data_IF_736831739919
#
_entry.id   IF_736831739919
#
_cell.length_a   1.000
_cell.length_b   1.000
_cell.length_c   1.000
_cell.angle_alpha   90.00
_cell.angle_beta   90.00
_cell.angle_gamma   90.00
#
_symmetry.space_group_name_H-M   'P 1'
#
loop_
_entity.id
_entity.type
_entity.pdbx_description
1 polymer ?
#
# COMPACT_ATOMS: atom_id res chain seq x y z
N UNK A 1 -35.88 -3.37 -21.99
CA UNK A 1 -35.16 -3.79 -20.93
C UNK A 1 -35.03 -5.25 -21.93
N UNK A 2 -33.54 -5.66 -22.02
CA UNK A 2 -33.22 -6.98 -22.69
C UNK A 2 -33.35 -7.91 -21.89
N UNK A 3 -34.06 -9.07 -22.63
CA UNK A 3 -34.48 -10.40 -22.42
C UNK A 3 -33.26 -11.30 -21.67
N UNK A 4 -33.24 -12.49 -21.09
CA UNK A 4 -32.16 -13.15 -21.09
C UNK A 4 -31.73 -14.16 -21.87
N UNK A 5 -32.38 -14.29 -22.83
CA UNK A 5 -32.19 -14.75 -24.22
C UNK A 5 -31.72 -13.86 -25.13
N UNK A 6 -32.03 -12.59 -25.45
CA UNK A 6 -31.32 -12.16 -26.28
C UNK A 6 -30.02 -11.06 -25.20
N UNK A 7 -29.58 -11.47 -23.98
CA UNK A 7 -28.49 -11.37 -23.41
C UNK A 7 -27.79 -12.93 -23.81
N UNK A 8 -27.68 -13.37 -23.96
CA UNK A 8 -27.16 -15.00 -24.39
C UNK A 8 -26.44 -14.71 -26.17
N UNK A 9 -27.66 -14.21 -26.31
CA UNK A 9 -27.44 -14.17 -28.31
C UNK A 9 -26.29 -13.60 -28.44
N UNK A 10 -26.36 -12.19 -27.58
CA UNK A 10 -25.32 -11.08 -27.87
C UNK A 10 -24.19 -11.15 -26.92
N UNK A 11 -23.94 -12.32 -25.78
CA UNK A 11 -22.55 -12.85 -25.48
C UNK A 11 -21.82 -13.83 -26.35
N UNK A 12 -23.05 -14.39 -26.90
CA UNK A 12 -22.19 -15.28 -28.62
C UNK A 12 -22.35 -15.06 -29.87
N UNK A 13 -22.39 -13.23 -30.39
CA UNK A 13 -22.44 -12.57 -31.35
C UNK A 13 -20.84 -12.83 -31.47
N UNK A 14 -20.57 -12.61 -32.96
CA UNK A 14 -19.38 -12.60 -33.78
C UNK A 14 -18.99 -10.92 -33.51
N UNK A 15 -19.55 -10.17 -33.00
CA UNK A 15 -19.16 -9.08 -32.81
C UNK A 15 -18.36 -8.74 -31.68
N UNK A 16 -19.19 -9.47 -30.61
CA UNK A 16 -18.72 -9.67 -29.15
C UNK A 16 -17.41 -10.24 -28.77
N UNK A 17 -17.41 -11.62 -30.10
CA UNK A 17 -16.05 -12.27 -30.11
C UNK A 17 -14.47 -11.68 -30.84
N UNK A 18 -15.27 -11.01 -31.73
CA UNK A 18 -14.08 -9.96 -32.50
C UNK A 18 -13.97 -8.59 -31.51
N UNK A 19 -15.07 -8.02 -30.62
CA UNK A 19 -14.35 -7.62 -29.91
C UNK A 19 -13.68 -8.16 -28.37
N UNK A 20 -13.79 -8.98 -28.04
CA UNK A 20 -12.83 -9.85 -27.03
C UNK A 20 -11.27 -10.37 -27.64
N UNK A 21 -11.53 -10.57 -29.12
CA UNK A 21 -10.14 -11.23 -30.07
C UNK A 21 -9.45 -10.12 -29.94
N UNK A 22 -9.76 -8.66 -30.15
CA UNK A 22 -9.12 -7.09 -30.53
C UNK A 22 -8.97 -6.76 -29.29
N UNK A 23 -9.20 -6.84 -27.93
CA UNK A 23 -9.36 -6.34 -26.55
C UNK A 23 -9.17 -7.04 -25.54
N UNK A 24 -7.55 -7.37 -25.45
CA UNK A 24 -7.09 -8.46 -24.46
C UNK A 24 -7.42 -7.93 -22.62
N UNK A 25 -8.35 -6.83 -22.53
CA UNK A 25 -8.75 -6.28 -21.25
C UNK A 25 -10.18 -6.93 -20.85
N UNK A 26 -10.95 -7.00 -22.21
CA UNK A 26 -12.16 -8.00 -22.22
C UNK A 26 -12.39 -9.52 -22.66
N UNK A 27 -10.99 -9.85 -22.58
CA UNK A 27 -10.54 -11.71 -22.67
C UNK A 27 -10.88 -11.84 -21.18
N UNK A 28 -11.49 -12.46 -21.17
CA UNK A 28 -11.68 -13.09 -19.11
C UNK A 28 -10.67 -14.05 -18.70
N UNK A 29 -10.06 -14.73 -20.26
CA UNK A 29 -9.15 -15.62 -19.72
C UNK A 29 -7.91 -15.62 -19.45
N UNK A 30 -7.53 -16.31 -18.43
CA UNK A 30 -6.35 -16.42 -17.56
C UNK A 30 -5.83 -17.81 -17.30
N UNK A 31 -4.75 -17.84 -17.27
CA UNK A 31 -3.72 -18.89 -17.49
C UNK A 31 -3.99 -20.11 -16.59
N UNK A 32 -4.60 -19.46 -15.12
CA UNK A 32 -5.05 -20.61 -14.03
C UNK A 32 -6.29 -21.48 -14.84
N UNK A 33 -6.87 -21.00 -15.60
CA UNK A 33 -8.41 -21.33 -15.98
C UNK A 33 -8.75 -21.89 -17.12
N UNK A 34 -7.32 -21.37 -17.95
CA UNK A 34 -6.94 -22.44 -19.31
C UNK A 34 -7.10 -23.54 -19.69
N UNK A 35 -8.27 -24.50 -19.91
CA UNK A 35 -7.50 -26.09 -20.04
C UNK A 35 -7.11 -26.35 -21.48
N UNK A 36 -7.11 -25.22 -21.79
CA UNK A 36 -6.79 -26.07 -23.73
C UNK A 36 -6.30 -24.72 -24.23
N UNK A 37 -5.30 -25.00 -25.39
CA UNK A 37 -4.55 -23.77 -25.93
C UNK A 37 -5.14 -22.10 -26.36
N UNK A 38 -4.50 -21.33 -25.33
CA UNK A 38 -5.43 -19.86 -25.82
C UNK A 38 -4.04 -19.17 -26.26
N UNK A 39 -4.32 -18.66 -28.13
CA UNK A 39 -3.98 -18.44 -28.41
C UNK A 39 -3.31 -16.74 -28.21
N UNK A 40 -3.94 -16.07 -27.17
CA UNK A 40 -3.65 -14.39 -27.29
C UNK A 40 -3.13 -15.11 -25.78
N UNK A 41 -3.19 -15.90 -25.06
CA UNK A 41 -1.73 -15.95 -23.56
C UNK A 41 -0.91 -16.77 -23.86
N UNK A 42 -0.84 -17.26 -25.24
CA UNK A 42 0.55 -17.57 -26.03
C UNK A 42 1.41 -16.77 -26.37
N UNK A 43 0.92 -15.67 -26.79
CA UNK A 43 1.53 -15.12 -27.52
C UNK A 43 1.25 -14.23 -26.57
N UNK A 44 1.07 -13.44 -25.64
CA UNK A 44 1.48 -12.56 -24.17
C UNK A 44 2.88 -13.27 -24.00
N UNK A 45 3.27 -14.75 -23.77
CA UNK A 45 4.22 -15.29 -23.43
C UNK A 45 5.68 -15.09 -24.21
N UNK A 46 4.96 -15.43 -25.51
CA UNK A 46 6.37 -15.29 -26.33
C UNK A 46 6.93 -13.81 -27.13
N UNK A 47 5.52 -12.76 -26.68
CA UNK A 47 5.69 -11.40 -27.70
C UNK A 47 6.07 -10.51 -26.46
N UNK A 48 7.22 -9.70 -26.01
CA UNK A 48 7.41 -8.95 -25.19
C UNK A 48 6.44 -7.88 -25.60
N UNK A 49 6.09 -6.79 -27.24
CA UNK A 49 5.69 -6.10 -27.61
C UNK A 49 4.09 -5.80 -26.86
N UNK A 50 3.18 -7.27 -27.14
CA UNK A 50 2.26 -7.67 -26.80
C UNK A 50 1.95 -6.95 -24.92
N UNK A 51 2.96 -7.31 -24.27
CA UNK A 51 2.91 -7.67 -22.75
C UNK A 51 2.94 -5.85 -22.76
N UNK A 52 3.72 -5.16 -23.44
CA UNK A 52 4.06 -4.03 -23.54
C UNK A 52 2.39 -3.06 -23.69
N UNK A 53 2.09 -3.64 -24.65
CA UNK A 53 0.92 -2.74 -24.56
C UNK A 53 -0.39 -3.44 -24.56
N UNK A 54 -0.37 -4.24 -23.84
CA UNK A 54 -1.46 -4.94 -21.93
C UNK A 54 -1.33 -3.66 -21.41
N UNK A 55 -0.18 -3.91 -20.54
CA UNK A 55 0.23 -2.85 -19.93
C UNK A 55 -0.17 -0.87 -20.00
N UNK A 56 0.20 -1.21 -21.66
CA UNK A 56 0.08 0.46 -21.49
C UNK A 56 -1.89 0.67 -21.73
N UNK A 57 -2.51 -0.29 -22.14
CA UNK A 57 -3.99 -0.82 -21.95
C UNK A 57 -4.24 -0.09 -20.63
N UNK A 58 -3.92 -1.05 -19.93
CA UNK A 58 -4.27 -0.89 -18.22
C UNK A 58 -4.01 0.50 -17.68
N UNK A 59 -3.04 1.34 -18.00
CA UNK A 59 -2.58 2.47 -17.33
C UNK A 59 -3.30 3.63 -18.28
N UNK A 60 -4.17 3.37 -18.84
CA UNK A 60 -5.11 4.22 -19.71
C UNK A 60 -6.52 3.19 -19.24
N UNK A 61 -7.38 2.78 -18.69
CA UNK A 61 -8.25 2.12 -18.52
C UNK A 61 -8.58 3.03 -16.91
N UNK A 62 -10.01 2.74 -16.44
CA UNK A 62 -10.96 3.55 -15.61
C UNK A 62 -11.49 2.56 -15.05
N UNK A 63 -12.10 1.60 -15.50
CA UNK A 63 -12.66 0.41 -14.63
C UNK A 63 -12.05 -0.35 -13.85
N UNK A 64 -12.31 -0.15 -12.65
CA UNK A 64 -10.98 -1.10 -11.80
C UNK A 64 -11.32 -2.70 -11.72
N UNK A 65 -12.34 -3.37 -12.76
CA UNK A 65 -12.43 -4.65 -12.49
C UNK A 65 -11.53 -4.93 -13.41
N UNK A 66 -11.55 -4.48 -15.15
CA UNK A 66 -10.87 -4.41 -16.15
C UNK A 66 -9.18 -4.50 -15.40
N UNK A 67 -9.05 -3.31 -14.87
CA UNK A 67 -7.72 -3.12 -14.40
C UNK A 67 -7.02 -4.50 -13.27
N UNK A 68 -7.56 -4.68 -12.55
CA UNK A 68 -7.26 -6.11 -12.07
C UNK A 68 -6.96 -7.07 -12.68
N UNK A 69 -8.04 -7.49 -13.19
CA UNK A 69 -8.12 -8.65 -14.03
C UNK A 69 -6.68 -8.21 -15.09
N UNK A 70 -6.35 -7.31 -15.97
CA UNK A 70 -5.62 -7.07 -16.33
C UNK A 70 -4.16 -7.63 -16.20
N UNK A 71 -4.04 -6.51 -14.65
CA UNK A 71 -2.59 -6.90 -13.81
C UNK A 71 -2.79 -8.28 -13.45
N UNK A 72 -3.48 -9.12 -13.50
CA UNK A 72 -3.38 -10.47 -13.04
C UNK A 72 -3.55 -11.26 -14.18
N UNK A 73 -3.90 -11.06 -15.25
CA UNK A 73 -2.96 -11.89 -16.59
C UNK A 73 -1.94 -11.49 -17.04
N UNK A 74 -1.08 -10.30 -16.80
CA UNK A 74 0.40 -10.23 -16.53
C UNK A 74 1.12 -10.84 -15.46
N UNK A 75 0.44 -10.65 -13.83
CA UNK A 75 0.85 -11.20 -13.39
C UNK A 75 1.33 -12.90 -13.46
N UNK A 76 0.45 -13.72 -14.24
CA UNK A 76 0.11 -14.93 -14.20
C UNK A 76 1.25 -15.26 -15.36
N UNK A 77 1.23 -14.45 -16.32
CA UNK A 77 2.15 -14.51 -17.51
C UNK A 77 3.77 -14.51 -17.02
N UNK A 78 4.01 -13.16 -15.95
CA UNK A 78 5.71 -13.50 -15.30
C UNK A 78 5.68 -14.67 -14.89
N UNK A 79 4.84 -15.28 -14.08
CA UNK A 79 5.02 -16.18 -12.92
C UNK A 79 5.47 -17.24 -13.34
N UNK A 80 4.78 -17.32 -14.73
CA UNK A 80 4.70 -18.83 -15.59
C UNK A 80 6.28 -18.70 -16.54
N UNK A 81 6.36 -17.17 -17.07
CA UNK A 81 8.10 -17.15 -17.58
C UNK A 81 9.31 -17.26 -16.65
N UNK A 82 9.03 -16.95 -15.69
CA UNK A 82 10.02 -16.93 -14.68
C UNK A 82 10.35 -18.28 -13.80
N UNK A 83 9.08 -19.55 -13.76
CA UNK A 83 9.09 -20.51 -13.86
C UNK A 83 10.41 -21.75 -14.78
N UNK A 84 9.69 -20.91 -15.86
CA UNK A 84 10.31 -21.63 -17.08
C UNK A 84 11.53 -21.01 -17.68
N UNK A 85 12.86 -20.48 -16.15
CA UNK A 85 13.69 -20.32 -16.70
C UNK A 85 14.40 -19.23 -17.01
N UNK A 86 13.41 -18.33 -17.59
CA UNK A 86 13.80 -16.79 -18.40
C UNK A 86 14.30 -15.86 -17.54
N UNK A 87 15.10 -15.87 -16.76
CA UNK A 87 15.91 -14.39 -16.48
C UNK A 87 16.55 -13.28 -17.55
N UNK A 88 15.65 -13.01 -17.93
CA UNK A 88 16.41 -11.56 -19.32
C UNK A 88 16.15 -10.38 -18.61
N UNK A 89 16.76 -9.38 -18.36
CA UNK A 89 16.89 -8.41 -17.75
C UNK A 89 15.81 -7.15 -18.70
N UNK A 90 15.36 -7.89 -19.71
CA UNK A 90 13.90 -7.43 -19.92
C UNK A 90 13.04 -7.61 -19.37
N UNK A 91 12.01 -8.73 -18.91
CA UNK A 91 11.72 -9.78 -18.03
C UNK A 91 11.11 -9.47 -16.55
N UNK A 92 12.69 -8.59 -16.16
CA UNK A 92 12.41 -8.69 -15.07
C UNK A 92 12.19 -6.83 -14.80
N UNK A 93 12.45 -5.84 -15.76
CA UNK A 93 11.99 -4.90 -15.69
C UNK A 93 10.58 -4.29 -15.70
N UNK A 94 10.04 -5.41 -17.13
CA UNK A 94 8.87 -5.06 -17.68
C UNK A 94 8.07 -5.61 -15.77
N UNK A 95 8.69 -6.83 -15.15
CA UNK A 95 8.12 -7.66 -14.19
C UNK A 95 7.43 -6.37 -13.00
N UNK A 96 8.71 -5.90 -12.35
CA UNK A 96 9.12 -4.46 -11.30
C UNK A 96 7.81 -3.73 -12.12
N UNK A 97 7.59 -3.50 -13.14
CA UNK A 97 6.38 -2.26 -13.30
C UNK A 97 4.97 -2.51 -13.35
N UNK A 98 4.62 -3.92 -13.46
CA UNK A 98 3.91 -4.51 -13.35
C UNK A 98 3.28 -4.65 -11.75
N UNK A 99 4.07 -4.99 -10.88
CA UNK A 99 4.64 -4.96 -9.72
C UNK A 99 4.22 -3.93 -8.98
N UNK A 100 4.97 -2.84 -9.25
CA UNK A 100 4.51 -1.16 -8.82
C UNK A 100 3.13 -1.18 -9.33
N UNK A 101 2.52 -1.17 -10.20
CA UNK A 101 1.60 -0.85 -10.30
C UNK A 101 0.21 -1.29 -9.70
N UNK A 102 0.27 -2.86 -9.68
CA UNK A 102 -0.38 -3.82 -8.78
C UNK A 102 -0.22 -3.26 -6.72
N UNK A 103 0.86 -2.75 -6.97
CA UNK A 103 1.30 -2.25 -5.22
C UNK A 103 0.13 -1.48 -5.27
N UNK A 104 0.34 0.08 -6.31
CA UNK A 104 -0.69 1.21 -6.18
C UNK A 104 -1.86 1.01 -6.29
N UNK A 105 -2.28 -0.28 -7.15
CA UNK A 105 -3.74 -0.87 -7.46
C UNK A 105 -4.42 -0.66 -6.35
N UNK A 106 -4.02 -2.22 -5.65
CA UNK A 106 -4.57 -2.52 -4.29
C UNK A 106 -3.91 -1.85 -3.09
N UNK A 107 -3.00 -0.71 -3.28
CA UNK A 107 -2.81 0.21 -2.08
C UNK A 107 -3.92 1.00 -1.78
N UNK A 108 -4.70 1.52 -2.98
CA UNK A 108 -5.71 2.35 -3.42
C UNK A 108 -6.89 1.82 -2.93
N UNK A 109 -7.31 0.47 -2.93
CA UNK A 109 -8.68 -0.12 -3.06
C UNK A 109 -8.57 -0.70 -1.42
N UNK A 110 -7.66 -0.65 -0.72
CA UNK A 110 -7.11 -1.23 0.67
C UNK A 110 -7.00 -2.67 0.76
N UNK A 111 -6.75 -3.39 -0.34
CA UNK A 111 -6.80 -4.95 -0.17
C UNK A 111 -5.35 -5.48 0.20
N UNK A 112 -5.22 -5.27 1.41
CA UNK A 112 -4.09 -5.49 2.02
C UNK A 112 -3.63 -6.95 1.96
N UNK A 113 -4.54 -7.50 2.21
CA UNK A 113 -3.90 -9.03 1.88
C UNK A 113 -3.17 -9.38 0.30
N UNK A 114 -3.75 -8.82 -0.69
CA UNK A 114 -3.09 -8.87 -1.91
C UNK A 114 -1.74 -7.87 -1.98
N UNK A 115 -1.43 -6.54 -1.43
CA UNK A 115 -0.60 -6.24 -0.76
C UNK A 115 0.56 -6.94 -0.27
N UNK A 116 0.75 -7.67 1.02
CA UNK A 116 1.25 -8.65 1.31
C UNK A 116 1.27 -9.80 0.77
N UNK A 117 0.47 -10.58 0.32
CA UNK A 117 0.62 -12.16 0.17
C UNK A 117 0.66 -12.04 -1.45
N UNK A 118 0.47 -11.23 -2.55
CA UNK A 118 1.01 -11.35 -3.73
C UNK A 118 1.81 -10.19 -4.33
N UNK A 119 1.84 -8.92 -3.84
CA UNK A 119 3.06 -8.20 -4.28
C UNK A 119 4.05 -8.39 -3.68
N UNK A 120 4.18 -7.95 -2.51
CA UNK A 120 5.63 -7.78 -1.27
C UNK A 120 6.40 -9.14 -1.31
N UNK A 121 5.54 -10.30 -1.20
CA UNK A 121 6.04 -12.22 -1.01
C UNK A 121 7.02 -11.82 -2.86
N UNK A 122 5.97 -12.27 -3.72
CA UNK A 122 6.85 -11.91 -5.14
C UNK A 122 7.87 -11.32 -5.17
N UNK A 123 7.61 -10.10 -4.89
CA UNK A 123 8.96 -9.31 -5.15
C UNK A 123 10.07 -9.60 -4.33
N UNK A 124 9.92 -9.79 -3.21
CA UNK A 124 11.21 -10.59 -2.12
C UNK A 124 11.52 -11.88 -2.69
N UNK A 125 10.61 -12.75 -3.32
CA UNK A 125 11.64 -13.96 -3.47
C UNK A 125 11.99 -13.72 -5.12
N UNK A 126 11.69 -12.87 -6.34
CA UNK A 126 11.89 -13.03 -7.84
C UNK A 126 12.12 -11.84 -8.13
N UNK A 127 12.10 -10.62 -7.29
CA UNK A 127 12.40 -8.96 -8.27
C UNK A 127 13.66 -8.43 -7.08
N UNK A 128 14.56 -8.70 -7.07
CA UNK A 128 15.89 -8.12 -5.72
C UNK A 128 15.90 -6.87 -5.97
N UNK A 129 16.57 -6.17 -7.19
CA UNK A 129 16.38 -4.98 -7.09
C UNK A 129 15.11 -4.20 -6.70
N UNK A 130 13.96 -4.31 -7.34
CA UNK A 130 12.62 -3.66 -6.64
C UNK A 130 12.48 -4.17 -5.76
N UNK A 131 13.09 -4.86 -4.51
CA UNK A 131 12.93 -5.31 -3.16
C UNK A 131 13.94 -4.41 -2.96
N UNK A 132 15.39 -4.77 -2.67
CA UNK A 132 16.29 -4.28 -1.89
C UNK A 132 17.02 -2.66 -2.29
N UNK A 133 16.95 -2.32 -3.65
CA UNK A 133 17.31 -1.28 -4.13
C UNK A 133 16.17 0.04 -4.41
N UNK A 134 14.67 -0.29 -4.25
CA UNK A 134 14.02 0.27 -4.37
C UNK A 134 12.86 0.86 -3.65
N UNK A 135 13.08 0.36 -2.40
CA UNK A 135 12.43 0.56 -1.13
C UNK A 135 10.83 -0.53 -0.77
N UNK A 136 10.81 -1.73 -1.16
CA UNK A 136 10.02 -2.51 -1.23
C UNK A 136 10.06 -3.57 -0.10
N UNK A 137 11.39 -3.42 0.68
CA UNK A 137 11.68 -3.98 1.89
C UNK A 137 11.21 -3.15 2.55
N UNK A 138 11.38 -1.82 2.86
CA UNK A 138 10.93 -1.16 3.90
C UNK A 138 9.07 -1.21 4.14
N UNK A 139 8.32 -1.33 2.66
CA UNK A 139 6.90 -1.75 2.99
C UNK A 139 6.56 -2.93 3.44
N UNK A 140 7.73 -3.45 2.87
CA UNK A 140 7.04 -5.02 3.79
C UNK A 140 7.47 -5.31 4.75
N UNK A 141 8.61 -4.76 5.68
CA UNK A 141 8.67 -4.33 6.86
C UNK A 141 7.63 -3.83 7.69
N UNK A 142 7.12 -2.66 7.18
CA UNK A 142 6.08 -2.15 7.68
C UNK A 142 4.75 -2.57 7.69
N UNK A 143 4.64 -3.42 6.21
CA UNK A 143 3.34 -4.50 6.17
C UNK A 143 3.20 -5.04 7.39
N UNK A 144 3.99 -6.62 7.55
CA UNK A 144 4.47 -7.00 8.42
C UNK A 144 4.51 -6.75 9.92
N UNK A 145 4.64 -5.73 10.63
CA UNK A 145 4.44 -5.18 11.79
C UNK A 145 3.12 -4.04 12.04
N UNK A 146 2.83 -3.37 10.70
CA UNK A 146 1.32 -2.51 11.08
C UNK A 146 0.39 -2.91 10.85
N UNK A 147 -0.07 -3.77 9.91
CA UNK A 147 -0.77 -4.62 9.34
C UNK A 147 -0.80 -5.94 9.59
N UNK A 148 -0.58 -6.88 9.65
CA UNK A 148 -0.09 -8.22 10.09
C UNK A 148 0.09 -8.25 11.45
N UNK A 149 0.78 -7.53 12.36
CA UNK A 149 0.92 -7.72 13.65
C UNK A 149 2.15 -8.84 14.07
N UNK A 150 2.76 -8.78 13.10
CA UNK A 150 3.92 -9.95 13.02
C UNK A 150 5.25 -9.39 13.52
N UNK A 151 5.61 -9.31 14.87
CA UNK A 151 7.35 -8.53 14.63
C UNK A 151 8.26 -9.47 14.60
N UNK A 152 8.06 -10.76 14.65
CA UNK A 152 9.06 -11.91 14.40
C UNK A 152 9.30 -12.25 12.93
N UNK A 153 8.62 -11.82 12.15
CA UNK A 153 8.65 -11.95 10.94
C UNK A 153 9.33 -10.90 10.26
N UNK A 154 8.91 -9.21 10.95
CA UNK A 154 9.53 -8.70 10.83
C UNK A 154 11.21 -8.07 10.73
N UNK A 155 11.76 -7.96 12.25
CA UNK A 155 12.78 -8.45 12.69
C UNK A 155 13.67 -9.62 11.59
N UNK A 156 12.98 -11.03 11.06
CA UNK A 156 13.74 -11.49 10.10
C UNK A 156 13.85 -10.90 8.72
N UNK A 157 12.75 -10.24 8.59
CA UNK A 157 13.20 -9.28 7.37
C UNK A 157 14.51 -7.76 7.30
N UNK A 158 13.99 -7.03 8.33
CA UNK A 158 15.14 -6.66 8.83
C UNK A 158 16.34 -7.03 8.78
N UNK A 159 16.67 -8.48 9.22
CA UNK A 159 18.01 -9.14 9.87
C UNK A 159 18.83 -9.73 8.12
N UNK A 160 17.58 -9.58 7.40
CA UNK A 160 17.72 -10.17 6.18
C UNK A 160 18.40 -8.60 5.38
N UNK A 161 18.00 -7.83 5.41
CA UNK A 161 18.29 -6.72 4.25
C UNK A 161 19.28 -6.21 4.84
N UNK A 162 19.84 -6.27 5.96
CA UNK A 162 21.04 -5.58 6.62
C UNK A 162 22.27 -6.32 6.06
N UNK A 163 22.49 -7.58 5.19
CA UNK A 163 22.99 -7.48 4.63
C UNK A 163 23.23 -6.95 2.71
N UNK A 164 22.15 -6.45 2.75
CA UNK A 164 22.74 -5.69 1.47
C UNK A 164 22.63 -4.28 1.62
N UNK A 165 23.06 -3.74 2.86
CA UNK A 165 23.58 -2.22 2.81
C UNK A 165 23.05 -1.26 3.43
N UNK A 166 21.85 -1.50 4.19
CA UNK A 166 21.35 -0.27 4.30
C UNK A 166 20.78 0.00 6.45
N UNK A 167 22.11 0.34 6.90
CA UNK A 167 21.65 -0.36 8.56
C UNK A 167 20.87 0.70 9.37
N UNK A 168 21.34 2.40 8.57
CA UNK A 168 20.55 3.27 9.70
C UNK A 168 18.58 3.31 9.65
N UNK A 169 18.12 2.74 8.49
CA UNK A 169 16.59 2.94 8.28
C UNK A 169 16.01 1.95 8.90
N UNK A 170 16.73 0.94 8.63
CA UNK A 170 16.41 -0.47 9.65
C UNK A 170 16.46 -0.87 11.37
N UNK A 171 17.02 0.06 11.73
CA UNK A 171 17.04 0.49 13.13
C UNK A 171 15.95 0.97 13.65
N UNK A 172 15.87 2.23 12.42
CA UNK A 172 14.34 3.26 12.39
C UNK A 172 13.20 2.18 12.62
N UNK A 173 12.70 1.14 11.35
CA UNK A 173 12.09 0.51 11.15
C UNK A 173 11.70 -0.50 11.83
N UNK A 174 12.73 -1.09 12.92
CA UNK A 174 12.37 -1.69 13.79
C UNK A 174 11.86 -1.34 14.91
N UNK A 175 12.39 0.19 15.86
CA UNK A 175 11.78 1.17 16.43
C UNK A 175 10.15 1.58 16.24
N UNK A 176 10.20 1.47 15.11
CA UNK A 176 8.75 1.74 14.79
C UNK A 176 7.70 0.58 14.69
N UNK A 177 8.42 -0.56 14.65
CA UNK A 177 7.41 -1.83 14.52
C UNK A 177 7.19 -1.57 15.97
N UNK A 178 8.29 -2.00 16.57
CA UNK A 178 8.45 -2.78 18.45
C UNK A 178 7.36 -1.40 19.35
N UNK A 179 7.25 -0.21 18.89
CA UNK A 179 6.49 0.87 19.46
C UNK A 179 5.32 0.33 19.00
N UNK A 180 4.65 0.59 17.58
CA UNK A 180 3.42 0.21 17.03
C UNK A 180 3.09 -1.05 18.11
N UNK A 181 3.32 -1.95 17.80
CA UNK A 181 3.29 -3.54 18.11
C UNK A 181 2.94 -3.36 19.63
N UNK A 182 4.22 -3.10 20.39
CA UNK A 182 4.05 -3.77 21.64
C UNK A 182 4.48 -2.83 22.69
N UNK A 183 3.76 -1.57 21.91
CA UNK A 183 4.05 0.23 23.06
C UNK A 183 5.20 0.54 23.95
N UNK A 184 6.20 -0.39 23.49
CA UNK A 184 7.46 -0.05 24.57
C UNK A 184 7.96 1.24 25.03
N UNK A 185 7.29 2.36 23.95
CA UNK A 185 7.60 3.66 24.38
C UNK A 185 6.16 4.69 23.31
N UNK A 186 6.07 5.74 24.19
CA UNK A 186 5.13 6.90 24.17
C UNK A 186 5.32 7.05 22.26
N UNK A 187 3.69 7.14 22.04
CA UNK A 187 3.70 6.84 20.42
C UNK A 187 4.26 8.27 19.56
N UNK A 188 4.35 9.67 20.62
CA UNK A 188 5.49 10.52 20.15
C UNK A 188 6.41 10.34 19.93
N UNK A 189 7.41 9.24 20.32
CA UNK A 189 8.75 8.76 20.37
C UNK A 189 8.50 7.94 18.36
N UNK A 190 7.23 7.60 18.68
CA UNK A 190 6.89 7.00 16.96
C UNK A 190 7.42 7.92 16.18
N UNK A 191 6.54 8.96 15.87
CA UNK A 191 6.10 10.65 15.23
C UNK A 191 7.62 10.82 14.73
N UNK A 192 8.36 10.96 16.19
CA UNK A 192 9.92 11.32 16.17
C UNK A 192 10.47 11.03 15.11
N UNK A 193 10.88 9.45 15.02
CA UNK A 193 11.67 8.51 14.52
C UNK A 193 10.94 8.49 12.73
N UNK A 194 9.80 8.51 12.79
CA UNK A 194 9.51 8.80 11.53
C UNK A 194 9.84 9.94 10.65
N UNK A 195 9.87 11.24 11.24
CA UNK A 195 10.53 12.56 11.11
C UNK A 195 11.96 12.28 10.56
N UNK A 196 12.71 12.14 11.78
CA UNK A 196 14.21 11.76 11.45
C UNK A 196 14.98 10.68 10.66
N UNK A 197 14.26 9.72 10.46
CA UNK A 197 14.35 8.80 9.46
C UNK A 197 14.07 9.22 7.91
N UNK A 198 13.72 9.91 7.94
CA UNK A 198 12.95 11.00 6.39
C UNK A 198 12.34 9.80 5.94
N UNK A 199 11.79 9.03 6.17
CA UNK A 199 10.91 7.82 5.76
C UNK A 199 9.93 8.42 4.46
N UNK A 200 9.22 9.53 4.50
CA UNK A 200 8.58 9.91 3.60
C UNK A 200 9.43 10.59 2.51
N UNK A 201 10.31 10.96 2.37
CA UNK A 201 11.17 11.30 1.31
C UNK A 201 12.52 10.40 0.74
N UNK A 202 12.29 9.35 1.40
CA UNK A 202 13.41 8.50 0.98
C UNK A 202 12.60 7.13 0.58
N UNK A 203 11.75 6.70 1.30
CA UNK A 203 10.90 5.47 0.76
C UNK A 203 9.05 5.73 0.91
N UNK A 204 9.18 6.66 0.05
CA UNK A 204 7.42 7.26 -0.08
C UNK A 204 6.71 6.07 -0.42
N UNK A 205 7.06 4.78 -1.13
CA UNK A 205 5.69 3.84 -0.72
C UNK A 205 5.56 3.62 0.45
N UNK A 206 6.76 3.65 1.21
CA UNK A 206 6.39 2.74 2.76
C UNK A 206 5.86 3.61 3.74
N UNK A 207 6.03 5.27 3.17
CA UNK A 207 5.29 6.16 3.55
C UNK A 207 3.65 6.21 3.48
N UNK A 208 3.17 5.80 2.33
CA UNK A 208 2.51 5.74 1.88
C UNK A 208 1.13 4.61 2.07
N UNK A 209 2.23 3.67 2.55
CA UNK A 209 1.68 2.43 3.60
C UNK A 209 0.94 2.89 4.63
N UNK A 210 1.66 3.57 5.13
CA UNK A 210 1.21 4.10 6.66
C UNK A 210 0.11 4.76 6.77
N UNK A 211 -0.05 5.64 5.48
CA UNK A 211 -1.26 6.97 5.49
C UNK A 211 -2.09 6.25 5.14
N UNK A 212 -2.10 5.41 4.06
CA UNK A 212 -3.63 4.78 3.51
C UNK A 212 -3.87 3.64 4.48
N UNK A 213 -3.47 2.96 5.16
CA UNK A 213 -3.89 1.94 6.21
C UNK A 213 -4.17 2.55 7.20
N UNK A 214 -3.93 3.84 7.05
CA UNK A 214 -4.43 4.30 8.45
C UNK A 214 -3.72 4.25 9.90
N UNK A 215 -2.43 4.04 9.83
CA UNK A 215 -1.69 3.78 10.80
C UNK A 215 -1.10 5.23 11.58
N UNK A 216 -1.09 6.38 10.51
CA UNK A 216 -0.84 7.05 11.27
C UNK A 216 -1.54 7.99 12.11
N UNK A 217 -2.87 7.77 11.40
CA UNK A 217 -4.30 8.15 12.39
C UNK A 217 -4.37 7.10 13.54
N UNK A 218 -4.59 6.15 13.96
CA UNK A 218 -4.02 5.31 14.72
C UNK A 218 -3.45 5.82 16.23
N UNK A 219 -1.86 5.82 15.20
CA UNK A 219 -1.10 6.42 16.34
C UNK A 219 -1.28 8.01 16.45
N UNK A 220 -1.84 9.06 15.47
CA UNK A 220 -2.67 9.88 16.88
C UNK A 220 -3.49 9.90 17.58
N UNK A 221 -4.27 8.73 17.39
CA UNK A 221 -5.52 9.05 18.20
C UNK A 221 -4.86 7.76 19.60
N UNK A 222 -3.49 7.43 19.57
CA UNK A 222 -3.04 7.08 21.04
C UNK A 222 -2.13 8.51 21.46
N UNK A 223 -1.71 8.88 20.94
CA UNK A 223 -1.14 10.20 21.40
C UNK A 223 -2.26 10.84 22.26
N UNK A 224 -3.36 11.27 21.78
CA UNK A 224 -4.63 12.04 21.92
C UNK A 224 -4.88 11.26 23.28
N UNK A 225 -5.17 10.14 23.82
CA UNK A 225 -5.42 8.92 24.33
C UNK A 225 -4.59 9.03 25.71
N UNK A 226 -3.21 9.50 25.69
CA UNK A 226 -2.43 9.99 26.51
C UNK A 226 -2.98 11.41 27.35
N UNK A 227 -2.95 12.41 26.06
CA UNK A 227 -2.90 13.79 26.48
C UNK A 227 -4.34 13.88 27.45
N UNK A 228 -5.55 13.27 26.73
CA UNK A 228 -6.95 13.78 27.38
C UNK A 228 -6.63 13.35 28.81
N UNK A 229 -5.28 12.05 29.51
CA UNK A 229 -5.67 11.75 30.71
C UNK A 229 -4.30 12.41 31.74
N UNK A 230 -3.56 13.27 30.66
CA UNK A 230 -2.43 13.49 31.43
C UNK A 230 -2.27 15.31 31.83
N UNK A 231 -2.85 15.78 30.50
CA UNK A 231 -3.19 17.11 30.74
C UNK A 231 -4.93 17.61 31.33
N UNK A 232 -5.14 18.64 32.21
CA UNK A 232 -6.12 19.76 32.49
C UNK A 232 -6.28 20.09 31.17
N UNK A 233 -5.66 21.02 30.41
CA UNK A 233 -5.75 21.86 29.20
C UNK A 233 -4.54 21.84 28.30
N UNK A 234 -4.41 21.79 27.10
CA UNK A 234 -3.35 21.88 25.79
C UNK A 234 -3.31 22.84 24.76
N UNK A 235 -2.54 23.28 24.37
CA UNK A 235 -2.56 24.49 23.66
C UNK A 235 -2.89 23.31 22.14
N UNK A 236 -3.28 24.03 21.17
CA UNK A 236 -3.73 23.47 20.05
C UNK A 236 -2.42 23.20 19.21
N UNK A 237 -1.47 24.30 18.92
CA UNK A 237 -0.21 24.17 18.53
C UNK A 237 0.82 23.63 19.44
N UNK A 238 0.59 23.11 20.95
CA UNK A 238 1.56 22.17 21.43
C UNK A 238 1.54 20.93 20.73
N UNK A 239 -0.13 20.65 20.58
CA UNK A 239 -0.34 19.38 20.04
C UNK A 239 -0.37 18.99 18.77
N UNK A 240 -0.08 19.74 17.68
CA UNK A 240 0.40 19.63 16.55
C UNK A 240 1.97 19.86 16.33
N UNK A 241 2.45 20.48 16.90
CA UNK A 241 4.14 20.88 16.67
C UNK A 241 4.48 20.04 17.94
N UNK A 242 4.45 19.56 18.88
CA UNK A 242 5.28 19.00 19.71
C UNK A 242 4.63 17.49 19.70
N UNK A 243 3.53 16.91 20.17
CA UNK A 243 2.86 15.85 20.82
C UNK A 243 2.65 15.21 18.92
N UNK A 244 2.82 15.78 17.62
CA UNK A 244 2.64 15.17 16.63
C UNK A 244 3.77 15.38 15.63
N UNK A 245 4.43 16.22 15.76
CA UNK A 245 5.71 16.66 15.19
C UNK A 245 5.41 17.11 13.45
N UNK A 246 4.53 18.13 13.73
CA UNK A 246 4.29 18.42 12.84
C UNK A 246 3.53 17.92 11.53
N UNK A 247 3.23 16.57 11.82
CA UNK A 247 2.52 15.44 11.07
C UNK A 247 1.18 16.54 10.78
N UNK A 248 0.19 16.37 9.86
CA UNK A 248 -1.14 17.29 10.02
C UNK A 248 -1.96 15.84 10.59
N UNK A 249 -2.59 16.51 11.38
CA UNK A 249 -3.47 16.10 12.27
C UNK A 249 -5.06 15.06 11.56
N UNK A 250 -5.13 14.02 11.44
CA UNK A 250 -6.27 13.44 10.78
C UNK A 250 -7.14 14.15 11.46
N UNK A 251 -8.37 14.33 9.82
CA UNK A 251 -9.60 15.14 9.98
C UNK A 251 -10.34 14.84 11.48
N UNK A 252 -10.67 13.06 11.33
CA UNK A 252 -11.66 12.72 12.19
C UNK A 252 -11.06 12.60 13.52
N UNK A 253 -9.85 13.12 13.79
CA UNK A 253 -9.40 13.33 15.16
C UNK A 253 -9.53 14.82 15.69
N UNK A 254 -9.16 16.17 14.24
CA UNK A 254 -9.59 17.06 14.50
C UNK A 254 -11.04 17.21 14.84
N UNK A 255 -11.63 16.89 13.96
CA UNK A 255 -13.06 16.54 14.43
C UNK A 255 -14.09 16.01 15.66
N UNK A 256 -13.32 15.17 15.89
CA UNK A 256 -13.58 14.05 17.40
C UNK A 256 -12.81 15.66 18.56
N UNK A 257 -11.70 16.39 18.43
CA UNK A 257 -11.64 17.62 19.57
C UNK A 257 -12.40 18.21 19.54
N UNK A 258 -12.89 18.77 18.11
CA UNK A 258 -13.60 19.88 18.39
C UNK A 258 -14.81 19.71 18.70
N UNK A 259 -15.66 19.12 18.67
CA UNK A 259 -16.95 18.22 18.95
C UNK A 259 -16.90 18.17 19.77
N UNK A 260 -16.01 17.15 20.87
CA UNK A 260 -15.89 16.53 22.03
C UNK A 260 -15.79 17.92 23.43
N UNK A 261 -14.32 18.34 23.06
CA UNK A 261 -14.29 19.31 24.23
C UNK A 261 -14.28 20.63 24.26
N UNK A 262 -13.97 21.89 24.63
CA UNK A 262 -14.83 22.62 24.80
C UNK A 262 -13.26 23.74 24.25
N UNK A 263 -12.79 24.23 23.50
CA UNK A 263 -12.22 25.35 22.27
C UNK A 263 -11.99 26.73 23.05
N UNK A 264 -11.14 27.33 23.92
CA UNK A 264 -10.92 28.81 24.36
C UNK A 264 -10.10 29.55 22.97
N UNK A 265 -10.80 30.31 22.29
CA UNK A 265 -9.53 31.60 21.48
C UNK A 265 -9.23 32.20 22.67
N UNK A 266 -7.89 32.48 22.61
CA UNK A 266 -6.88 33.22 23.33
C UNK A 266 -7.17 34.68 22.88
N UNK A 267 -6.43 35.51 22.94
CA UNK A 267 -6.31 37.00 22.41
C UNK A 267 -5.44 36.97 21.78
N UNK A 268 -4.67 36.08 21.64
CA UNK A 268 -3.41 36.31 20.56
C UNK A 268 -3.83 35.63 19.81
N UNK A 269 -5.10 34.94 19.88
CA UNK A 269 -5.62 33.49 18.26
C UNK A 269 -5.15 32.28 18.46
N UNK A 270 -4.26 32.32 19.78
CA UNK A 270 -4.07 30.77 20.01
C UNK A 270 -5.16 29.97 20.41
N UNK A 271 -5.37 28.94 20.52
CA UNK A 271 -6.51 27.64 20.83
C UNK A 271 -5.88 26.97 21.95
N UNK A 272 -6.71 26.96 22.89
CA UNK A 272 -6.79 26.35 24.22
C UNK A 272 -7.59 25.01 24.26
N UNK A 273 -7.39 23.90 23.97
CA UNK A 273 -8.24 22.62 24.40
C UNK A 273 -8.50 22.41 26.28
N UNK A 274 -9.72 22.12 26.75
CA UNK A 274 -9.82 22.34 28.14
C UNK A 274 -10.49 20.53 27.76
N UNK A 275 -9.91 20.03 28.59
CA UNK A 275 -9.67 18.25 28.46
C UNK A 275 -9.98 17.76 30.09
N UNK A 276 -10.42 18.87 30.76
CA UNK A 276 -11.00 18.19 32.41
C UNK A 276 -11.88 19.60 32.08
N UNK A 277 -13.53 19.12 32.73
CA UNK A 277 -14.14 20.50 33.42
C UNK A 277 -13.26 21.20 34.52
N UNK A 278 -13.56 21.99 34.09
CA UNK A 278 -13.07 23.01 35.59
C UNK A 278 -13.75 22.36 36.86
N UNK A 279 -13.13 22.60 38.00
CA UNK A 279 -13.84 22.07 38.98
C UNK A 279 -14.71 23.27 39.88
N UNK A 280 -15.83 23.29 39.33
CA UNK A 280 -16.72 24.18 40.11
C UNK A 280 -16.26 24.88 41.86
#
# INVERSE_FOLDING_TARGET
MSTPLERRKLKFSNTTRDEIRNDLLKDVALLSRSQGPNQQLESLKTDATKRVQLLSQIKEETDDSNIEHGLRKLREIIVSMMSDGGHDNQLLTFAEEVYIMSYAFFLRRKEWGKVGGIVLEFAKDNLHDLFYERGFLEVYILYLSHLEHNLTKCIDMILQGQKYNIIKIHTALLRLSVIYCDETSPPTLWFRILQESQLKEKYPQAYQLLEYSGKIAEMQERCFNIIKVSYNQISWQYLEEDWLLGIPMNENLRSTIENTYLIIMNNNGSRTIMLKKPKA
#
